data_IF_188919298092
#
_entry.id   IF_188919298092
#
_cell.length_a   1.000
_cell.length_b   1.000
_cell.length_c   1.000
_cell.angle_alpha   90.00
_cell.angle_beta   90.00
_cell.angle_gamma   90.00
#
_symmetry.space_group_name_H-M   'P 1'
#
loop_
_entity.id
_entity.type
_entity.pdbx_description
1 polymer ?
#
# COMPACT_ATOMS: atom_id res chain seq x y z
N UNK A 1 -4.30 10.62 -4.56
CA UNK A 1 -4.85 9.35 -4.31
C UNK A 1 -5.78 9.45 -3.30
N UNK A 2 -4.96 9.48 -1.43
CA UNK A 2 -5.64 9.55 -0.02
C UNK A 2 -6.27 10.48 -0.06
N UNK A 3 -6.60 12.00 -0.35
CA UNK A 3 -7.68 12.42 -0.60
C UNK A 3 -9.36 11.90 -1.42
N UNK A 4 -8.93 10.95 -2.53
CA UNK A 4 -10.09 10.52 -3.41
C UNK A 4 -9.98 9.12 -2.43
N UNK A 5 -9.00 8.19 -2.07
CA UNK A 5 -9.80 7.04 -1.32
C UNK A 5 -10.53 7.62 -0.03
N UNK A 6 -10.22 8.91 0.20
CA UNK A 6 -11.85 9.47 1.58
C UNK A 6 -12.63 9.78 0.65
N UNK A 7 -13.05 10.14 -0.31
CA UNK A 7 -14.16 11.07 -1.17
C UNK A 7 -15.02 9.75 -1.95
N UNK A 8 -14.16 8.89 -2.34
CA UNK A 8 -14.80 8.32 -3.25
C UNK A 8 -14.86 6.18 -3.10
N UNK A 9 -14.21 6.14 -2.19
CA UNK A 9 -13.53 5.27 -1.48
C UNK A 9 -12.37 4.11 -2.23
N UNK A 10 -12.21 2.93 -1.07
CA UNK A 10 -10.83 1.86 -1.69
C UNK A 10 -10.71 1.87 -2.78
N UNK A 11 -11.68 1.67 -3.81
CA UNK A 11 -11.29 0.56 -5.29
C UNK A 11 -11.16 2.28 -6.24
N UNK A 12 -11.95 3.26 -6.10
CA UNK A 12 -11.67 4.75 -6.85
C UNK A 12 -10.29 5.14 -6.35
N UNK A 13 -10.00 5.06 -5.42
CA UNK A 13 -8.27 5.33 -4.91
C UNK A 13 -7.41 4.90 -5.42
N UNK A 14 -7.76 3.31 -5.40
CA UNK A 14 -6.48 2.31 -5.83
C UNK A 14 -6.26 2.39 -7.65
N UNK A 15 -7.46 2.34 -8.45
CA UNK A 15 -7.49 2.70 -9.62
C UNK A 15 -6.52 4.20 -10.54
N UNK A 16 -6.79 5.01 -9.11
CA UNK A 16 -5.80 6.63 -9.47
C UNK A 16 -4.61 6.09 -9.20
N UNK A 17 -4.16 5.46 -8.10
CA UNK A 17 -2.70 5.01 -7.74
C UNK A 17 -2.44 3.89 -8.40
N UNK A 18 -2.78 2.90 -9.21
CA UNK A 18 -2.54 2.48 -10.62
C UNK A 18 -2.16 2.95 -11.59
N UNK A 19 -2.78 4.45 -11.66
CA UNK A 19 -2.11 5.12 -12.69
C UNK A 19 -1.16 6.04 -12.79
N UNK A 20 -0.94 6.09 -11.21
CA UNK A 20 0.28 6.85 -11.11
C UNK A 20 1.37 5.96 -11.21
N UNK A 21 1.45 4.65 -10.51
CA UNK A 21 2.76 3.94 -10.44
C UNK A 21 3.69 4.04 -12.00
N UNK A 22 3.13 4.07 -12.95
CA UNK A 22 3.36 4.29 -14.38
C UNK A 22 4.19 5.75 -14.75
N UNK A 23 4.04 7.06 -13.73
CA UNK A 23 4.61 8.31 -13.67
C UNK A 23 6.01 8.01 -13.24
N UNK A 24 6.79 8.46 -13.93
CA UNK A 24 8.43 8.45 -13.40
C UNK A 24 9.18 9.63 -12.26
N UNK A 25 7.91 10.75 -12.88
CA UNK A 25 8.32 12.04 -11.63
C UNK A 25 7.59 11.63 -10.26
N UNK A 26 6.84 10.07 -9.92
CA UNK A 26 6.43 9.76 -8.84
C UNK A 26 7.09 8.65 -8.38
N UNK A 27 7.92 8.38 -8.85
CA UNK A 27 9.07 6.74 -8.64
C UNK A 27 9.74 7.26 -6.95
N UNK A 28 10.07 8.98 -7.14
CA UNK A 28 10.73 8.76 -5.99
C UNK A 28 9.42 9.28 -4.43
N UNK A 29 8.07 9.05 -4.71
CA UNK A 29 7.18 8.94 -3.78
C UNK A 29 6.93 7.33 -3.29
N UNK A 30 7.91 7.07 -2.76
CA UNK A 30 7.96 5.99 -1.67
C UNK A 30 6.85 5.44 -1.33
N UNK A 31 6.25 6.78 -0.49
CA UNK A 31 4.69 6.25 -0.40
C UNK A 31 3.74 5.89 -0.85
N UNK A 32 3.84 5.92 -2.29
CA UNK A 32 3.07 5.14 -3.19
C UNK A 32 2.67 3.53 -3.51
N UNK A 33 3.79 2.63 -2.76
CA UNK A 33 3.05 1.36 -2.22
C UNK A 33 2.84 1.21 -1.32
N UNK A 34 3.03 2.12 -0.40
CA UNK A 34 1.84 2.10 1.35
C UNK A 34 0.33 2.37 0.84
N UNK A 35 0.32 3.49 -0.04
CA UNK A 35 -0.72 3.79 -0.13
C UNK A 35 -1.69 2.65 -0.80
N UNK A 36 -1.02 1.90 -2.09
CA UNK A 36 -1.79 1.02 -2.69
C UNK A 36 -1.75 -0.33 -1.57
N UNK A 37 -1.23 -0.47 -0.70
CA UNK A 37 -1.13 -1.32 0.77
C UNK A 37 -2.46 -1.38 1.15
N UNK A 38 -2.92 -0.27 1.80
CA UNK A 38 -3.87 0.42 2.28
C UNK A 38 -5.23 -0.23 1.53
N UNK A 39 -5.23 0.32 0.31
CA UNK A 39 -6.47 0.52 -0.03
C UNK A 39 -6.52 -1.01 -0.36
N UNK A 40 -5.90 -1.52 -0.82
CA UNK A 40 -5.94 -3.17 -1.47
C UNK A 40 -6.67 -4.10 -0.04
N UNK A 41 -5.55 -3.94 1.45
CA UNK A 41 -6.01 -4.73 2.25
C UNK A 41 -7.81 -4.06 2.75
N UNK A 42 -8.05 -2.73 2.49
CA UNK A 42 -9.58 -2.08 2.64
C UNK A 42 -10.25 -2.88 1.72
N UNK A 43 -9.87 -3.42 0.73
CA UNK A 43 -10.97 -4.33 -0.47
C UNK A 43 -10.76 -5.89 -0.13
N UNK A 44 -9.74 -6.25 0.97
CA UNK A 44 -10.00 -7.81 1.23
C UNK A 44 -8.79 -8.29 0.34
N UNK A 45 -7.74 -7.95 -0.42
CA UNK A 45 -7.29 -8.18 -0.98
C UNK A 45 -5.72 -8.25 -0.77
N UNK A 46 -5.36 -9.40 0.75
CA UNK A 46 -4.67 -9.19 1.52
C UNK A 46 -3.33 -9.95 1.00
N UNK A 47 -3.10 -10.68 0.14
CA UNK A 47 -2.18 -11.02 -0.53
C UNK A 47 -1.04 -9.86 -1.18
N UNK A 48 -1.80 -9.02 -2.14
CA UNK A 48 -1.21 -7.83 -3.00
C UNK A 48 -0.96 -6.92 -1.87
N UNK A 49 -1.54 -6.68 -0.67
CA UNK A 49 -1.27 -5.53 0.18
C UNK A 49 -0.19 -5.87 0.45
N UNK A 50 0.04 -7.29 1.07
CA UNK A 50 1.52 -7.16 1.90
C UNK A 50 2.44 -7.29 0.99
N UNK A 51 2.71 -7.54 -0.47
CA UNK A 51 3.37 -7.21 -1.49
C UNK A 51 3.82 -5.97 -1.94
N UNK A 52 2.83 -5.14 -1.62
CA UNK A 52 2.95 -3.60 -1.62
C UNK A 52 3.69 -3.09 -0.53
N UNK A 53 3.28 -3.29 1.02
CA UNK A 53 3.69 -3.23 2.21
C UNK A 53 5.85 -3.56 1.63
N UNK A 54 5.62 -4.55 1.74
CA UNK A 54 7.36 -5.29 2.01
C UNK A 54 8.08 -4.22 0.47
N UNK A 55 7.64 -3.83 -0.66
CA UNK A 55 8.14 -3.16 -1.14
C UNK A 55 8.51 -1.38 -0.75
N UNK A 56 7.37 -0.90 -0.35
CA UNK A 56 7.41 -0.52 0.73
C UNK A 56 8.96 0.19 1.48
N UNK A 57 8.43 -0.99 2.33
CA UNK A 57 9.57 -1.20 3.43
C UNK A 57 11.22 -1.40 2.68
N UNK A 58 11.36 -1.86 1.45
CA UNK A 58 12.59 -1.77 0.47
C UNK A 58 13.00 -0.48 -0.16
N UNK A 59 12.02 0.56 0.15
CA UNK A 59 12.15 1.72 -0.86
C UNK A 59 12.32 2.73 0.25
N UNK A 60 12.39 2.52 1.65
CA UNK A 60 12.85 3.64 2.76
C UNK A 60 13.88 3.32 2.87
N UNK A 61 14.61 4.41 3.44
CA UNK A 61 16.00 4.15 4.49
C UNK A 61 16.25 4.48 5.90
N UNK A 62 14.66 4.76 6.19
CA UNK A 62 14.07 5.27 7.48
C UNK A 62 13.48 3.78 7.84
N UNK A 63 14.38 3.64 9.19
CA UNK A 63 14.50 1.68 9.93
C UNK A 63 13.32 2.14 10.49
N UNK A 64 12.46 3.65 11.03
CA UNK A 64 11.46 3.32 11.95
C UNK A 64 10.01 2.55 11.11
N UNK A 65 10.13 3.75 9.91
CA UNK A 65 9.02 3.30 8.72
C UNK A 65 9.57 2.12 8.08
N UNK A 66 10.63 1.77 7.93
CA UNK A 66 10.39 0.00 7.60
C UNK A 66 9.61 -0.65 8.39
N UNK A 67 10.47 -0.75 9.64
CA UNK A 67 9.80 -1.52 10.41
C UNK A 67 8.10 -1.70 10.80
N UNK A 68 7.67 -0.45 10.66
CA UNK A 68 6.29 -0.24 10.85
C UNK A 68 5.17 -0.71 9.50
N UNK A 69 6.42 -0.74 8.17
CA UNK A 69 5.68 -1.26 6.91
C UNK A 69 6.01 -2.80 6.99
N UNK A 70 6.99 -3.37 7.25
CA UNK A 70 7.15 -4.96 7.65
C UNK A 70 6.12 -5.26 8.45
N UNK A 71 5.72 -4.45 9.85
CA UNK A 71 4.91 -4.94 10.58
C UNK A 71 3.08 -5.22 9.98
N UNK A 72 2.85 -4.10 8.95
CA UNK A 72 1.39 -4.31 8.28
C UNK A 72 1.70 -5.19 7.23
N UNK A 73 2.87 -5.41 6.69
CA UNK A 73 2.84 -6.91 5.87
C UNK A 73 2.52 -8.13 6.81
N UNK A 74 2.72 -8.36 7.89
CA UNK A 74 2.64 -9.26 8.74
C UNK A 74 1.14 -9.08 8.91
N UNK A 75 0.66 -8.52 9.49
CA UNK A 75 -0.45 -7.92 9.26
C UNK A 75 -2.12 -8.50 8.69
N UNK A 76 -1.22 -8.29 7.02
CA UNK A 76 -2.00 -8.98 6.08
C UNK A 76 -2.65 -10.24 6.40
N UNK A 77 -0.98 -11.18 6.11
CA UNK A 77 -1.17 -12.74 6.52
C UNK A 77 -2.17 -13.10 7.52
N UNK A 78 -2.37 -12.29 8.68
CA UNK A 78 -2.94 -12.86 9.75
C UNK A 78 -4.53 -12.79 9.06
N UNK A 79 -4.64 -11.38 8.46
CA UNK A 79 -6.15 -11.08 8.16
C UNK A 79 -6.33 -12.09 6.94
N UNK A 80 -5.51 -12.55 6.58
CA UNK A 80 -5.85 -13.70 5.22
C UNK A 80 -6.00 -15.22 5.17
N UNK A 81 -5.73 -15.72 7.01
CA UNK A 81 -6.21 -17.25 7.41
C UNK A 81 -7.23 -16.71 8.60
N UNK A 82 -7.40 -15.69 8.47
CA UNK A 82 -9.23 -15.74 9.32
C UNK A 82 -10.45 -15.48 8.32
N UNK A 83 -10.25 -15.26 7.33
CA UNK A 83 -11.34 -15.61 6.40
C UNK A 83 -11.51 -17.31 5.37
#
# INVERSE_FOLDING_TARGET
AVAVGMAFGPAAGLDLVDGLVHEPSLKAYHLLPAVRGDLLRKLGRSEEARAEFERAASLTENLVERKLLQRRAAECIAEGMAG
#
